data_IF_252688302384
#
_entry.id   IF_252688302384
#
_cell.length_a   1.000
_cell.length_b   1.000
_cell.length_c   1.000
_cell.angle_alpha   90.00
_cell.angle_beta   90.00
_cell.angle_gamma   90.00
#
_symmetry.space_group_name_H-M   'P 1'
#
loop_
_entity.id
_entity.type
_entity.pdbx_description
1 polymer ?
#
# COMPACT_ATOMS: atom_id res chain seq x y z
N UNK A 1 18.06 -27.33 -10.38
CA UNK A 1 17.58 -26.35 -10.94
C UNK A 1 17.98 -25.98 -12.73
N UNK A 2 19.24 -26.06 -13.01
CA UNK A 2 19.51 -26.52 -14.38
C UNK A 2 18.82 -27.83 -15.64
N UNK A 3 18.96 -28.70 -14.39
CA UNK A 3 18.22 -29.89 -15.25
C UNK A 3 16.73 -29.94 -14.86
N UNK A 4 15.91 -29.40 -13.83
CA UNK A 4 14.27 -29.12 -14.37
C UNK A 4 14.06 -28.53 -15.35
N UNK A 5 15.15 -27.30 -15.66
CA UNK A 5 14.70 -26.62 -16.36
C UNK A 5 14.88 -27.23 -17.84
N UNK A 6 16.38 -28.06 -18.41
CA UNK A 6 16.50 -28.60 -19.34
C UNK A 6 15.46 -29.84 -19.48
N UNK A 7 14.99 -30.69 -18.61
CA UNK A 7 13.78 -31.61 -18.88
C UNK A 7 12.43 -30.69 -18.96
N UNK A 8 12.05 -29.90 -18.22
CA UNK A 8 10.88 -29.54 -19.17
C UNK A 8 11.04 -28.64 -20.32
N UNK A 9 12.32 -28.30 -20.93
CA UNK A 9 12.35 -27.67 -22.73
C UNK A 9 12.25 -29.49 -23.53
N UNK A 10 12.93 -30.36 -22.95
CA UNK A 10 12.96 -31.65 -23.92
C UNK A 10 11.62 -32.22 -23.84
N UNK A 11 10.72 -31.87 -22.81
CA UNK A 11 9.05 -32.62 -22.95
C UNK A 11 8.14 -31.43 -23.63
N UNK A 12 8.51 -30.05 -24.02
CA UNK A 12 7.90 -29.31 -24.86
C UNK A 12 8.30 -29.64 -26.11
N UNK A 13 9.72 -30.10 -26.58
CA UNK A 13 10.30 -30.64 -27.71
C UNK A 13 9.22 -31.37 -28.87
N UNK A 14 8.67 -32.46 -28.28
CA UNK A 14 7.90 -33.68 -29.23
C UNK A 14 7.03 -32.85 -29.52
N UNK A 15 5.84 -32.49 -28.63
CA UNK A 15 4.56 -31.09 -29.18
C UNK A 15 4.86 -30.54 -30.23
N UNK A 16 5.90 -29.60 -29.95
CA UNK A 16 6.45 -28.33 -31.12
C UNK A 16 6.38 -29.53 -32.27
N UNK A 17 7.41 -30.16 -32.66
CA UNK A 17 8.17 -30.81 -33.80
C UNK A 17 6.62 -31.51 -34.58
N UNK A 18 5.43 -32.31 -33.76
CA UNK A 18 4.26 -32.36 -33.73
C UNK A 18 3.16 -31.42 -34.80
N UNK A 19 3.51 -30.18 -33.63
CA UNK A 19 2.47 -29.01 -34.33
C UNK A 19 3.59 -28.90 -35.92
N UNK A 20 4.50 -28.62 -35.94
CA UNK A 20 5.23 -28.37 -36.79
C UNK A 20 5.26 -29.04 -38.45
N UNK A 21 5.32 -30.31 -37.99
CA UNK A 21 4.79 -31.50 -39.01
C UNK A 21 3.08 -31.08 -39.61
N UNK A 22 2.28 -31.02 -38.72
CA UNK A 22 1.02 -30.62 -39.02
C UNK A 22 0.94 -29.21 -39.37
N UNK A 23 1.66 -28.26 -39.18
CA UNK A 23 1.57 -27.19 -40.28
C UNK A 23 2.48 -27.14 -41.45
N UNK A 24 3.42 -27.76 -41.88
CA UNK A 24 3.97 -27.99 -42.86
C UNK A 24 2.98 -28.99 -44.34
N UNK A 25 2.15 -29.96 -43.20
CA UNK A 25 1.22 -30.80 -43.97
C UNK A 25 -0.05 -29.88 -44.59
N UNK A 26 -0.76 -28.99 -43.98
CA UNK A 26 -1.68 -28.39 -43.81
C UNK A 26 -1.24 -27.38 -45.55
N UNK A 27 -0.16 -26.90 -44.92
CA UNK A 27 0.75 -25.63 -45.63
C UNK A 27 0.64 -26.44 -47.26
N UNK A 28 1.55 -27.50 -47.55
CA UNK A 28 1.17 -28.07 -48.67
C UNK A 28 0.10 -28.45 -49.13
N UNK A 29 -1.07 -28.51 -48.64
CA UNK A 29 -2.47 -29.52 -49.27
C UNK A 29 -2.78 -27.93 -49.48
N UNK A 30 -2.79 -26.84 -48.80
CA UNK A 30 -3.48 -25.92 -49.37
C UNK A 30 -2.85 -25.20 -50.48
N UNK A 31 -1.48 -25.09 -50.56
CA UNK A 31 -0.72 -24.26 -51.81
C UNK A 31 -1.06 -25.18 -52.89
N UNK A 32 -1.19 -26.69 -53.18
CA UNK A 32 -1.30 -27.12 -53.58
C UNK A 32 -2.59 -27.39 -54.60
N UNK A 33 -3.51 -26.89 -53.43
CA UNK A 33 -4.88 -26.93 -54.19
C UNK A 33 -5.14 -25.15 -55.08
N UNK A 34 -4.44 -24.35 -54.19
CA UNK A 34 -4.58 -22.92 -54.61
C UNK A 34 -3.60 -22.49 -56.05
N UNK A 35 -2.17 -22.90 -55.44
CA UNK A 35 -1.08 -22.65 -56.78
C UNK A 35 0.09 -23.80 -56.37
N UNK A 36 0.20 -24.66 -57.20
CA UNK A 36 1.16 -25.45 -56.79
C UNK A 36 2.63 -25.11 -57.26
N UNK A 37 2.36 -23.87 -58.10
CA UNK A 37 4.14 -23.45 -58.39
C UNK A 37 4.86 -22.87 -56.96
N UNK A 38 3.91 -22.34 -56.11
CA UNK A 38 4.38 -21.98 -54.96
C UNK A 38 5.33 -22.47 -54.15
N UNK A 39 5.15 -23.48 -54.27
CA UNK A 39 5.24 -24.75 -53.49
C UNK A 39 6.96 -24.88 -53.95
N UNK A 40 7.84 -23.97 -54.98
CA UNK A 40 9.09 -24.01 -55.34
C UNK A 40 9.71 -22.74 -54.60
N UNK A 41 9.16 -22.20 -54.22
CA UNK A 41 9.45 -21.00 -53.40
C UNK A 41 10.30 -21.30 -52.48
N UNK A 42 11.64 -20.65 -52.28
CA UNK A 42 12.10 -20.83 -50.72
C UNK A 42 11.27 -20.69 -49.42
N UNK A 43 10.53 -19.53 -49.55
CA UNK A 43 9.82 -19.23 -48.17
C UNK A 43 8.27 -20.14 -47.70
N UNK A 44 8.00 -20.73 -49.01
CA UNK A 44 7.59 -22.02 -48.61
C UNK A 44 8.21 -23.34 -48.05
N UNK A 45 9.15 -23.66 -48.02
CA UNK A 45 9.83 -25.02 -47.76
C UNK A 45 9.65 -25.17 -46.22
N UNK A 46 9.62 -26.44 -45.84
CA UNK A 46 8.93 -27.21 -45.07
C UNK A 46 9.91 -26.93 -43.68
N UNK A 47 9.12 -25.64 -42.56
CA UNK A 47 9.55 -25.33 -41.83
C UNK A 47 10.73 -26.77 -40.86
N UNK A 48 11.93 -26.61 -40.36
CA UNK A 48 12.24 -27.45 -39.39
C UNK A 48 12.19 -27.00 -37.53
N UNK A 49 12.30 -27.53 -36.35
CA UNK A 49 12.60 -27.48 -35.26
C UNK A 49 13.85 -26.03 -35.06
N UNK A 50 14.95 -26.37 -35.99
CA UNK A 50 15.96 -25.77 -35.81
C UNK A 50 15.76 -24.35 -36.33
N UNK A 51 14.87 -23.64 -37.36
CA UNK A 51 14.59 -23.14 -38.02
C UNK A 51 13.68 -22.19 -37.24
N UNK A 52 12.39 -22.97 -36.50
CA UNK A 52 11.65 -22.54 -35.19
C UNK A 52 11.89 -22.20 -34.50
N UNK A 53 12.95 -22.47 -33.77
CA UNK A 53 13.83 -22.42 -33.25
C UNK A 53 14.80 -20.57 -32.75
N UNK A 54 14.97 -20.48 -34.23
CA UNK A 54 16.27 -19.53 -34.43
C UNK A 54 15.40 -18.13 -35.16
N UNK A 55 13.76 -18.62 -35.13
CA UNK A 55 13.05 -17.18 -35.72
C UNK A 55 13.12 -16.28 -34.44
N UNK A 56 12.90 -14.90 -34.67
CA UNK A 56 12.61 -14.41 -33.83
C UNK A 56 11.16 -14.30 -33.33
N UNK A 57 10.51 -12.96 -32.87
CA UNK A 57 9.27 -12.70 -32.51
C UNK A 57 8.86 -11.41 -32.98
N UNK A 58 9.30 -11.45 -34.21
CA UNK A 58 8.91 -9.86 -35.44
C UNK A 58 8.52 -10.88 -36.32
N UNK A 59 8.92 -12.66 -36.78
CA UNK A 59 9.23 -13.23 -38.04
C UNK A 59 7.69 -13.42 -38.34
N UNK A 60 7.37 -13.25 -40.26
CA UNK A 60 5.82 -12.99 -40.57
C UNK A 60 5.13 -14.07 -40.27
N UNK A 61 5.80 -15.44 -39.62
CA UNK A 61 4.75 -16.64 -39.41
C UNK A 61 4.31 -16.11 -38.11
N UNK A 62 4.38 -15.21 -37.04
CA UNK A 62 3.55 -14.75 -35.83
C UNK A 62 3.00 -13.60 -36.31
N UNK A 63 3.12 -12.89 -37.48
CA UNK A 63 2.38 -11.77 -37.77
C UNK A 63 1.35 -12.40 -38.61
N UNK A 64 -0.05 -12.43 -38.08
CA UNK A 64 -1.14 -13.25 -39.04
C UNK A 64 -1.08 -12.73 -40.43
N UNK A 65 -0.48 -11.34 -41.16
CA UNK A 65 -0.03 -10.94 -42.06
C UNK A 65 0.41 -12.00 -43.18
N UNK A 66 -0.11 -13.11 -43.23
CA UNK A 66 -0.02 -14.86 -44.20
C UNK A 66 -1.04 -14.85 -44.79
N UNK A 67 -2.02 -14.78 -43.51
CA UNK A 67 -3.63 -15.10 -43.85
C UNK A 67 -4.40 -14.68 -43.59
N UNK A 68 -3.84 -12.80 -43.35
CA UNK A 68 -5.00 -11.72 -43.57
C UNK A 68 -5.03 -11.32 -45.28
N UNK A 69 -5.81 -11.26 -46.50
CA UNK A 69 -6.17 -10.77 -47.69
C UNK A 69 -6.80 -9.04 -47.59
N UNK A 70 -6.79 -8.96 -46.52
CA UNK A 70 -7.13 -7.64 -46.06
C UNK A 70 -5.90 -6.41 -46.91
N UNK A 71 -6.24 -6.16 -48.18
CA UNK A 71 -5.25 -4.59 -49.33
C UNK A 71 -5.52 -3.61 -48.25
N UNK A 72 -6.87 -3.60 -47.63
CA UNK A 72 -6.87 -2.16 -46.52
C UNK A 72 -5.98 -1.47 -46.08
N UNK A 73 -5.83 -0.18 -45.95
CA UNK A 73 -4.83 0.58 -45.40
C UNK A 73 -4.47 0.13 -43.90
N UNK A 74 -5.08 -0.05 -43.28
CA UNK A 74 -5.29 0.12 -41.55
C UNK A 74 -4.73 -1.76 -41.75
N UNK A 75 -4.63 -2.07 -42.65
CA UNK A 75 -3.74 -3.88 -42.49
C UNK A 75 -2.06 -3.75 -43.11
N UNK A 76 -2.24 -3.03 -44.20
CA UNK A 76 -0.85 -2.63 -44.46
C UNK A 76 0.06 -1.68 -44.37
N UNK A 77 -0.69 -0.38 -44.46
CA UNK A 77 0.49 1.06 -43.74
C UNK A 77 0.77 1.03 -42.81
N UNK A 78 2.15 1.24 -42.10
CA UNK A 78 2.78 1.25 -40.89
C UNK A 78 1.74 2.35 -40.49
N UNK A 79 2.09 3.69 -40.76
CA UNK A 79 1.21 4.91 -40.55
C UNK A 79 -0.41 4.50 -40.10
N UNK A 80 -1.01 4.16 -40.57
CA UNK A 80 -2.50 4.18 -40.81
C UNK A 80 -2.12 3.24 -39.36
N UNK A 81 -1.60 1.97 -39.21
CA UNK A 81 -1.52 1.16 -38.05
C UNK A 81 -0.74 2.15 -37.18
N UNK A 82 -0.25 2.59 -36.92
CA UNK A 82 0.69 3.80 -36.14
C UNK A 82 -0.54 4.47 -35.53
N UNK A 83 -1.41 4.92 -36.32
CA UNK A 83 -2.10 6.22 -36.27
C UNK A 83 -3.52 5.56 -35.69
N UNK A 84 -4.32 4.37 -35.81
CA UNK A 84 -5.67 3.57 -35.34
C UNK A 84 -4.52 3.41 -33.85
N UNK A 85 -3.58 3.13 -33.73
CA UNK A 85 -2.80 2.33 -32.21
C UNK A 85 -2.92 4.10 -31.19
N UNK A 86 -2.39 4.91 -31.58
CA UNK A 86 -2.55 6.18 -31.27
C UNK A 86 -3.64 6.75 -30.73
N UNK A 87 -4.71 6.26 -31.46
CA UNK A 87 -5.91 7.18 -30.72
C UNK A 87 -6.78 6.23 -29.83
N UNK A 88 -6.92 4.74 -30.28
CA UNK A 88 -6.96 3.78 -29.26
C UNK A 88 -5.89 4.02 -27.50
N UNK A 89 -4.80 4.15 -27.92
CA UNK A 89 -4.13 4.51 -27.09
C UNK A 89 -4.79 5.73 -25.87
N UNK A 90 -4.89 6.97 -26.72
CA UNK A 90 -5.39 8.09 -26.20
C UNK A 90 -7.17 7.77 -25.26
N UNK A 91 -7.39 6.99 -26.33
CA UNK A 91 -9.43 6.79 -25.21
C UNK A 91 -8.81 5.97 -24.27
N UNK A 92 -7.88 5.17 -24.63
CA UNK A 92 -7.58 4.37 -23.23
C UNK A 92 -6.97 5.52 -21.98
N UNK A 93 -6.00 6.40 -22.26
CA UNK A 93 -5.81 7.05 -21.29
C UNK A 93 -6.66 7.80 -21.21
N UNK A 94 -7.61 8.16 -21.58
CA UNK A 94 -8.71 8.90 -20.68
C UNK A 94 -9.39 8.27 -20.00
N UNK A 95 -10.18 6.94 -20.65
CA UNK A 95 -10.59 5.88 -19.53
C UNK A 95 -9.77 5.87 -18.28
N UNK A 96 -8.90 5.90 -18.44
CA UNK A 96 -7.61 5.54 -17.04
C UNK A 96 -7.63 6.72 -16.41
N UNK A 97 -7.86 8.05 -16.24
CA UNK A 97 -8.05 9.21 -15.70
C UNK A 97 -9.34 9.16 -15.43
N UNK A 98 -10.75 9.06 -16.20
CA UNK A 98 -12.11 8.64 -15.19
C UNK A 98 -12.06 7.49 -14.36
N UNK A 99 -10.83 6.65 -14.55
CA UNK A 99 -11.41 5.72 -13.32
C UNK A 99 -10.33 6.02 -12.55
N UNK A 100 -9.10 6.27 -12.09
CA UNK A 100 -8.30 6.85 -11.31
C UNK A 100 -9.38 8.45 -10.18
N UNK A 101 -9.77 8.90 -11.00
CA UNK A 101 -11.50 9.99 -10.56
C UNK A 101 -12.02 9.03 -9.40
N UNK A 102 -12.71 8.46 -10.24
CA UNK A 102 -13.97 6.99 -9.43
C UNK A 102 -12.84 6.64 -7.63
N UNK A 103 -11.71 6.19 -8.27
CA UNK A 103 -10.88 5.59 -7.59
C UNK A 103 -10.53 6.75 -6.08
N UNK A 104 -10.22 7.21 -6.24
CA UNK A 104 -9.96 8.75 -5.94
C UNK A 104 -10.93 9.15 -4.75
N UNK A 105 -11.86 9.24 -5.66
CA UNK A 105 -13.52 9.82 -4.94
C UNK A 105 -14.26 8.78 -3.75
N UNK A 106 -13.99 7.74 -4.21
CA UNK A 106 -13.99 6.51 -3.04
C UNK A 106 -13.32 6.46 -2.11
N UNK A 107 -12.01 6.51 -2.31
CA UNK A 107 -11.10 6.78 -1.26
C UNK A 107 -10.58 7.21 -0.21
N UNK A 108 -11.22 8.77 -0.89
CA UNK A 108 -11.78 10.19 0.09
C UNK A 108 -13.09 9.79 1.20
N UNK A 109 -13.65 9.41 -0.02
CA UNK A 109 -15.06 9.27 0.85
C UNK A 109 -14.93 8.62 1.72
N UNK A 110 -14.49 7.10 2.13
CA UNK A 110 -14.45 5.93 2.57
C UNK A 110 -13.32 6.78 4.14
N UNK A 111 -12.66 7.50 3.75
CA UNK A 111 -11.28 7.92 4.51
C UNK A 111 -11.85 8.66 5.40
N UNK A 112 -13.04 10.09 5.05
CA UNK A 112 -14.28 10.51 5.95
C UNK A 112 -14.93 10.14 6.55
N UNK A 113 -16.23 8.49 5.90
CA UNK A 113 -16.77 8.14 6.52
C UNK A 113 -16.48 7.14 7.89
N UNK A 114 -14.87 6.50 7.67
CA UNK A 114 -14.08 6.10 8.11
C UNK A 114 -13.71 6.75 9.84
N UNK A 115 -13.45 7.89 9.36
CA UNK A 115 -13.39 8.77 10.39
C UNK A 115 -14.50 9.32 11.28
N UNK A 116 -15.47 9.58 10.45
CA UNK A 116 -16.83 9.88 11.31
C UNK A 116 -17.37 8.77 12.07
N UNK A 117 -17.25 7.37 11.56
CA UNK A 117 -17.43 5.99 11.96
C UNK A 117 -16.79 6.39 13.78
N UNK A 118 -15.53 6.22 13.40
CA UNK A 118 -14.97 6.33 14.73
C UNK A 118 -15.37 7.34 15.73
N UNK A 119 -15.12 8.37 15.42
CA UNK A 119 -15.67 9.44 16.41
C UNK A 119 -17.11 9.25 16.67
N UNK A 120 -17.81 9.15 15.88
CA UNK A 120 -19.30 8.46 16.65
C UNK A 120 -19.51 7.58 17.54
N UNK A 121 -18.42 6.63 17.33
CA UNK A 121 -18.46 5.03 18.29
C UNK A 121 -17.86 5.71 19.33
N UNK A 122 -17.36 6.23 19.50
CA UNK A 122 -16.33 6.86 20.52
C UNK A 122 -17.32 8.05 21.14
N UNK A 123 -17.80 8.82 21.19
CA UNK A 123 -19.47 9.59 21.35
C UNK A 123 -20.41 8.85 22.16
N UNK A 124 -20.78 7.87 21.36
CA UNK A 124 -21.50 7.23 22.21
C UNK A 124 -21.21 5.87 23.52
N UNK A 125 -20.16 5.50 23.28
CA UNK A 125 -19.33 4.58 23.83
C UNK A 125 -19.16 5.84 25.57
N UNK A 126 -18.53 7.12 25.58
CA UNK A 126 -18.38 8.66 26.29
C UNK A 126 -19.93 8.67 27.01
N UNK A 127 -20.62 8.79 26.21
CA UNK A 127 -22.60 8.71 26.91
C UNK A 127 -22.94 7.61 27.95
N UNK A 128 -22.10 6.52 27.33
CA UNK A 128 -22.71 4.77 27.99
C UNK A 128 -21.89 4.90 29.42
N UNK A 129 -20.81 5.57 29.28
CA UNK A 129 -19.88 5.57 30.83
C UNK A 129 -20.07 6.16 31.38
N UNK A 130 -21.22 7.24 31.42
CA UNK A 130 -22.06 8.04 32.54
C UNK A 130 -22.40 7.65 33.42
N UNK A 131 -22.31 7.93 35.05
CA UNK A 131 -22.77 7.12 35.96
C UNK A 131 -24.54 7.38 35.90
N UNK A 132 -25.41 7.19 36.63
CA UNK A 132 -24.92 5.74 36.88
C UNK A 132 -24.99 4.38 35.45
N UNK A 133 -24.24 3.70 35.30
CA UNK A 133 -24.01 2.72 33.90
C UNK A 133 -25.38 1.82 34.01
N UNK A 134 -26.10 2.26 32.76
CA UNK A 134 -27.26 1.46 32.44
C UNK A 134 -26.78 -0.02 32.05
N UNK A 135 -27.46 -1.19 32.91
CA UNK A 135 -27.49 -2.26 32.94
C UNK A 135 -27.50 -2.98 31.19
N UNK A 136 -28.32 -2.49 30.97
CA UNK A 136 -28.62 -3.05 29.12
C UNK A 136 -28.04 -1.77 28.12
N UNK A 137 -26.44 -1.97 28.70
CA UNK A 137 -25.58 -1.26 27.99
C UNK A 137 -25.59 -2.28 26.42
N UNK A 138 -25.34 -1.24 25.47
CA UNK A 138 -25.25 -1.78 23.48
C UNK A 138 -23.78 -2.42 23.35
N UNK A 139 -22.70 -2.34 24.67
CA UNK A 139 -21.60 -3.15 24.26
C UNK A 139 -21.69 -4.32 25.67
N UNK A 140 -22.44 -4.71 26.16
CA UNK A 140 -22.65 -5.14 26.90
C UNK A 140 -21.80 -6.87 26.39
N UNK A 141 -22.70 -6.88 25.33
CA UNK A 141 -22.18 -8.36 24.18
C UNK A 141 -20.79 -8.01 23.62
N UNK A 142 -19.91 -7.32 23.87
CA UNK A 142 -18.25 -7.57 23.65
C UNK A 142 -17.62 -7.41 24.80
N UNK A 143 -16.45 -8.74 24.43
CA UNK A 143 -15.49 -8.41 25.51
C UNK A 143 -16.37 -9.49 26.73
N UNK A 144 -17.12 -10.51 26.02
CA UNK A 144 -18.17 -11.33 27.64
C UNK A 144 -17.49 -11.54 28.68
N UNK A 145 -16.47 -12.05 28.51
CA UNK A 145 -15.07 -12.39 29.70
C UNK A 145 -14.81 -10.70 30.77
N UNK A 146 -14.69 -9.64 30.39
CA UNK A 146 -14.65 -8.53 31.23
C UNK A 146 -15.90 -8.48 32.21
N UNK A 147 -15.39 -8.76 33.32
CA UNK A 147 -16.87 -8.41 34.53
C UNK A 147 -16.92 -6.80 35.03
N UNK A 148 -16.25 -5.94 34.91
CA UNK A 148 -16.48 -4.78 34.84
C UNK A 148 -16.65 -3.89 33.77
N UNK A 149 -18.30 -3.69 33.66
CA UNK A 149 -18.56 -2.74 32.47
C UNK A 149 -17.79 -1.50 32.58
N UNK A 150 -17.75 -0.61 33.29
CA UNK A 150 -16.91 0.78 33.44
C UNK A 150 -15.37 0.24 32.61
N UNK A 151 -14.62 -0.41 33.59
CA UNK A 151 -13.43 -1.39 32.65
C UNK A 151 -12.99 -1.32 31.24
N UNK A 152 -14.27 -1.80 30.61
CA UNK A 152 -14.32 -2.48 29.42
C UNK A 152 -14.81 -1.21 28.35
N UNK A 153 -15.98 -0.48 28.93
CA UNK A 153 -16.21 1.40 28.14
C UNK A 153 -15.03 1.76 28.04
N UNK A 154 -14.22 1.69 29.43
CA UNK A 154 -12.29 2.36 29.36
C UNK A 154 -11.64 1.68 28.08
N UNK A 155 -11.67 1.05 28.38
CA UNK A 155 -10.50 -0.02 27.36
C UNK A 155 -11.31 -0.09 25.83
N UNK A 156 -12.43 0.11 25.40
CA UNK A 156 -12.97 -0.01 24.22
C UNK A 156 -12.71 1.38 23.59
N UNK A 157 -12.76 2.08 24.37
CA UNK A 157 -12.58 4.11 24.46
C UNK A 157 -10.75 4.04 24.16
N UNK A 158 -10.28 3.94 24.92
CA UNK A 158 -8.66 3.75 24.57
C UNK A 158 -8.19 3.08 22.86
N UNK A 159 -8.53 1.96 22.62
CA UNK A 159 -8.38 1.70 21.55
C UNK A 159 -9.45 2.12 20.30
N UNK A 160 -9.99 2.09 20.32
CA UNK A 160 -10.79 2.93 19.06
C UNK A 160 -10.31 4.23 19.35
N UNK A 161 -9.46 5.46 20.19
CA UNK A 161 -9.00 6.02 20.07
C UNK A 161 -7.46 6.19 19.60
N UNK A 162 -6.83 5.24 20.10
CA UNK A 162 -5.66 4.93 19.20
C UNK A 162 -5.86 4.79 17.78
N UNK A 163 -6.56 3.92 17.09
CA UNK A 163 -7.04 3.44 15.66
C UNK A 163 -7.73 5.01 15.49
N UNK A 164 -8.25 6.08 15.77
CA UNK A 164 -8.97 7.35 15.10
C UNK A 164 -7.71 7.74 15.11
N UNK A 165 -6.55 7.97 15.83
CA UNK A 165 -5.22 8.84 15.98
C UNK A 165 -4.42 8.09 14.88
N UNK A 166 -4.54 6.87 14.50
CA UNK A 166 -3.74 6.11 13.64
C UNK A 166 -4.15 6.66 12.13
N UNK A 167 -5.61 6.68 12.24
CA UNK A 167 -6.05 6.74 10.47
C UNK A 167 -6.18 8.03 10.20
N UNK A 168 -6.11 9.12 11.30
CA UNK A 168 -6.16 10.45 11.16
C UNK A 168 -4.62 10.94 10.49
N UNK A 169 -3.53 9.78 10.81
CA UNK A 169 -2.38 10.11 10.69
C UNK A 169 -2.34 9.65 9.25
N UNK A 170 -2.55 8.75 8.85
CA UNK A 170 -2.83 8.14 7.31
C UNK A 170 -3.16 8.85 6.46
N UNK A 171 -4.51 9.95 6.91
CA UNK A 171 -5.29 10.55 6.11
C UNK A 171 -4.19 12.00 5.74
N UNK A 172 -3.67 12.65 6.85
CA UNK A 172 -2.91 13.20 6.92
C UNK A 172 -1.91 13.15 5.94
N UNK A 173 -1.05 12.16 5.87
CA UNK A 173 0.03 11.90 4.90
C UNK A 173 -0.41 11.78 3.59
N UNK A 174 -1.76 11.12 3.41
CA UNK A 174 -2.03 10.56 1.71
C UNK A 174 -2.65 12.39 0.88
N UNK A 175 -2.78 13.67 2.38
CA UNK A 175 -3.48 14.83 1.89
C UNK A 175 -2.56 15.36 0.34
N UNK A 176 -1.34 15.30 0.40
CA UNK A 176 -0.28 16.47 -0.23
C UNK A 176 -1.00 15.57 -2.23
N UNK A 177 -1.11 13.97 -1.85
CA UNK A 177 -1.20 13.51 -2.91
C UNK A 177 -2.89 13.20 -3.47
N UNK A 178 -3.68 13.27 -2.95
CA UNK A 178 -5.02 13.86 -3.12
C UNK A 178 -5.10 14.86 -3.34
N UNK A 179 -3.86 16.22 -3.20
CA UNK A 179 -4.55 17.25 -3.55
C UNK A 179 -4.32 17.63 -5.10
N UNK A 180 -3.12 16.70 -5.44
CA UNK A 180 -2.53 16.30 -6.78
C UNK A 180 -3.16 15.96 -8.16
N UNK A 181 -3.51 14.50 -7.17
CA UNK A 181 -4.90 13.99 -8.29
C UNK A 181 -5.89 14.54 -8.27
N UNK A 182 -5.96 15.12 -7.46
CA UNK A 182 -7.47 15.89 -7.46
C UNK A 182 -7.44 17.29 -8.19
N UNK A 183 -6.57 17.54 -8.32
CA UNK A 183 -6.25 19.07 -9.52
C UNK A 183 -6.19 18.38 -11.14
N UNK A 184 -5.61 17.28 -11.23
CA UNK A 184 -4.92 16.80 -12.36
C UNK A 184 -6.41 15.73 -12.94
N UNK A 185 -7.08 15.35 -12.19
CA UNK A 185 -7.92 13.91 -12.46
C UNK A 185 -9.70 14.74 -13.31
N UNK A 186 -9.72 15.84 -12.47
CA UNK A 186 -11.09 16.45 -12.55
C UNK A 186 -10.81 17.45 -13.79
N UNK A 187 -12.14 16.91 -14.69
CA UNK A 187 -12.70 18.32 -16.03
C UNK A 187 -13.75 18.87 -15.60
N UNK A 188 -14.05 20.09 -16.47
CA UNK A 188 -14.81 21.12 -16.47
C UNK A 188 -16.21 20.05 -15.81
N UNK A 189 -16.80 19.09 -16.14
CA UNK A 189 -17.68 18.50 -16.14
C UNK A 189 -18.00 17.56 -14.56
N UNK A 190 -16.90 17.61 -14.22
CA UNK A 190 -16.88 17.07 -12.19
C UNK A 190 -16.87 17.55 -11.57
N UNK A 191 -17.83 17.37 -10.53
CA UNK A 191 -18.31 18.19 -9.32
C UNK A 191 -17.10 18.71 -8.79
N UNK A 192 -16.98 19.76 -8.25
CA UNK A 192 -15.56 20.43 -7.59
C UNK A 192 -15.75 20.23 -6.37
N UNK A 193 -16.37 19.68 -5.11
CA UNK A 193 -16.42 19.85 -4.30
C UNK A 193 -16.43 18.47 -3.41
N UNK A 194 -15.72 17.92 -1.85
CA UNK A 194 -15.96 16.79 -1.42
C UNK A 194 -15.57 17.22 0.40
N UNK A 195 -15.88 16.47 1.06
CA UNK A 195 -16.10 16.80 2.25
C UNK A 195 -14.91 16.79 3.04
N UNK A 196 -13.78 15.80 2.39
CA UNK A 196 -12.41 15.52 2.82
C UNK A 196 -11.46 17.30 2.92
N UNK A 197 -12.31 18.20 1.93
CA UNK A 197 -11.23 19.48 2.12
C UNK A 197 -11.63 20.38 3.06
N UNK A 198 -12.95 19.43 3.82
CA UNK A 198 -13.45 20.57 5.49
C UNK A 198 -12.71 19.86 6.23
N UNK A 199 -12.63 18.50 6.31
CA UNK A 199 -12.08 17.87 7.31
C UNK A 199 -10.72 17.89 7.56
N UNK A 200 -10.09 17.44 6.11
CA UNK A 200 -8.65 17.40 6.32
C UNK A 200 -7.59 18.42 7.25
N UNK A 201 -8.13 19.77 7.20
CA UNK A 201 -7.75 20.97 7.88
C UNK A 201 -7.84 20.97 8.97
N UNK A 202 -8.72 20.70 10.24
CA UNK A 202 -8.38 20.43 10.74
C UNK A 202 -7.87 19.20 11.74
N UNK A 203 -7.93 18.41 10.90
CA UNK A 203 -6.89 16.62 11.47
C UNK A 203 -5.59 17.05 10.86
N UNK A 204 -5.29 18.07 9.71
CA UNK A 204 -3.53 18.57 10.09
C UNK A 204 -3.21 18.69 11.08
N UNK A 205 -4.28 19.91 11.75
CA UNK A 205 -3.60 20.99 12.91
C UNK A 205 -3.77 19.80 14.33
N UNK A 206 -4.44 19.10 14.56
CA UNK A 206 -4.28 17.82 15.25
C UNK A 206 -3.65 16.71 15.56
N UNK A 207 -2.96 16.21 14.31
CA UNK A 207 -1.87 15.53 14.06
C UNK A 207 -0.83 16.26 14.68
N UNK A 208 -0.66 17.87 13.74
CA UNK A 208 0.63 18.38 14.23
C UNK A 208 0.75 18.31 15.68
N UNK A 209 -0.01 18.88 16.30
CA UNK A 209 -0.21 19.36 17.75
C UNK A 209 0.52 18.13 18.65
N UNK A 210 -0.48 17.08 18.22
CA UNK A 210 0.13 15.74 18.88
C UNK A 210 1.79 15.24 18.66
N UNK A 211 2.19 15.94 17.42
CA UNK A 211 3.67 15.23 17.46
C UNK A 211 4.06 16.61 18.03
N UNK A 212 4.21 17.62 18.04
CA UNK A 212 4.76 18.73 18.93
C UNK A 212 4.88 18.36 20.69
N UNK A 213 3.41 17.85 20.74
CA UNK A 213 3.13 16.90 22.46
C UNK A 213 3.88 15.84 22.87
N UNK A 214 4.31 15.25 21.68
CA UNK A 214 5.20 14.17 22.15
C UNK A 214 6.37 14.24 22.15
N UNK A 215 6.97 15.38 21.54
CA UNK A 215 8.40 15.62 21.53
C UNK A 215 8.53 16.33 22.55
N UNK A 216 8.21 17.62 23.08
CA UNK A 216 7.85 17.81 24.68
C UNK A 216 7.86 17.22 25.46
N UNK A 217 6.94 16.06 25.48
CA UNK A 217 7.39 15.02 26.56
C UNK A 217 8.83 13.99 26.42
N UNK A 218 8.93 14.02 25.13
CA UNK A 218 10.54 13.12 24.77
C UNK A 218 11.81 14.00 25.48
N UNK A 219 10.99 15.15 24.92
CA UNK A 219 12.65 16.40 25.75
C UNK A 219 12.88 16.07 27.24
N UNK A 220 11.76 16.81 27.72
CA UNK A 220 11.54 16.88 29.49
C UNK A 220 11.61 15.23 29.60
N UNK A 221 11.22 14.35 29.12
CA UNK A 221 12.53 12.72 29.90
C UNK A 221 13.93 12.87 29.39
N UNK A 222 14.62 13.33 28.86
CA UNK A 222 16.09 13.43 28.42
C UNK A 222 16.65 14.67 29.91
N UNK A 223 15.85 15.71 29.50
CA UNK A 223 15.88 16.27 30.67
C UNK A 223 16.04 16.45 32.31
N UNK A 224 14.74 14.95 32.69
CA UNK A 224 15.14 14.41 34.09
C UNK A 224 16.39 13.49 34.23
N UNK A 225 16.53 13.14 32.55
CA UNK A 225 17.74 12.10 33.02
C UNK A 225 19.32 12.89 33.37
N UNK A 226 19.58 14.07 32.93
CA UNK A 226 20.31 14.77 33.12
C UNK A 226 20.55 15.43 34.52
N UNK A 227 19.98 15.38 35.18
CA UNK A 227 19.90 15.85 36.88
C UNK A 227 19.86 15.13 37.94
N UNK A 228 20.21 14.11 37.55
CA UNK A 228 19.91 12.98 38.83
C UNK A 228 21.08 12.09 39.37
N UNK A 229 21.89 12.98 39.31
CA UNK A 229 23.77 12.62 39.24
C UNK A 229 23.85 12.96 40.28
N UNK A 230 24.38 12.71 41.93
CA UNK A 230 25.59 12.69 43.01
C UNK A 230 24.84 13.56 44.14
N UNK A 231 24.46 13.63 45.02
CA UNK A 231 25.00 13.50 45.91
C UNK A 231 25.17 11.93 47.01
N UNK A 232 26.63 11.68 47.00
CA UNK A 232 27.10 10.99 48.08
C UNK A 232 27.09 10.89 49.67
N UNK A 233 26.08 10.13 50.16
CA UNK A 233 26.29 10.44 51.48
C UNK A 233 27.35 9.87 52.29
N UNK A 234 28.59 10.66 52.65
CA UNK A 234 29.81 10.01 52.92
C UNK A 234 29.31 9.42 54.51
N UNK A 235 29.58 8.30 54.54
CA UNK A 235 29.52 7.67 56.24
C UNK A 235 30.74 6.89 56.45
N UNK A 236 31.31 7.76 57.25
CA UNK A 236 32.79 7.86 58.00
C UNK A 236 32.62 6.80 59.62
N UNK A 237 32.77 5.70 59.99
CA UNK A 237 33.23 5.02 60.63
C UNK A 237 34.97 4.69 60.52
N UNK A 238 35.10 4.87 61.98
CA UNK A 238 36.83 4.42 61.71
C UNK A 238 37.42 4.89 63.55
N UNK A 239 36.79 4.02 64.76
CA UNK A 239 37.86 3.67 65.82
C UNK A 239 38.98 3.81 66.14
N UNK A 240 38.46 3.37 67.86
CA UNK A 240 39.60 3.98 69.18
C UNK A 240 40.70 4.29 68.91
N UNK A 241 41.35 4.85 69.77
CA UNK A 241 42.45 5.15 70.96
C UNK A 241 42.32 5.55 72.25
N UNK A 242 42.41 4.83 73.36
CA UNK A 242 42.47 4.92 75.00
C UNK A 242 43.60 5.57 74.98
N UNK A 243 43.62 7.00 75.72
CA UNK A 243 44.19 7.31 77.06
C UNK A 243 43.57 8.12 78.08
N UNK A 244 43.74 7.95 79.49
CA UNK A 244 43.26 8.14 80.74
C UNK A 244 43.48 9.56 81.09
N UNK A 245 42.86 10.02 82.08
CA UNK A 245 42.99 11.23 83.16
C UNK A 245 43.31 12.57 82.93
N UNK A 246 42.63 13.24 83.19
CA UNK A 246 42.30 13.88 84.96
C UNK A 246 41.45 14.81 84.81
N UNK A 247 40.79 15.39 85.94
CA UNK A 247 40.17 16.38 86.45
C UNK A 247 40.21 17.95 85.99
N UNK A 248 39.18 18.72 85.92
CA UNK A 248 38.62 19.85 86.67
C UNK A 248 37.82 20.30 86.17
N UNK A 249 37.22 21.15 87.06
CA UNK A 249 35.90 22.08 87.46
C UNK A 249 35.41 23.01 86.42
N UNK A 250 34.05 23.61 86.01
CA UNK A 250 34.01 24.79 85.48
C UNK A 250 32.69 25.70 85.22
N UNK A 251 32.06 25.60 85.64
CA UNK A 251 30.58 26.40 85.46
C UNK A 251 30.68 27.26 84.07
N UNK A 252 29.54 27.68 83.75
CA UNK A 252 28.68 28.49 83.05
C UNK A 252 27.40 28.98 81.80
N UNK A 253 26.85 28.92 82.00
CA UNK A 253 25.22 29.68 81.23
C UNK A 253 26.02 30.47 80.11
N UNK A 254 24.92 30.03 79.17
CA UNK A 254 23.59 30.58 78.62
C UNK A 254 22.98 29.96 77.49
#
# INVERSE_FOLDING_TARGET
>A
MREKIMGAINRRKTPVEKAIKLFNERRRNYLQKVDASRLLLPENQDLTLAEFKAMDLTDPLWNDNHFYHARAPWALDPNVRKGIKSVLFLDRVEEEVELLTQELDRSITWACEYNCSLRSTIAKIDLEAEEPINPNNEFANILTSFTSMKGKLRLLRSELTRHLEGHQRLMVTWSTDVEILWRKTRSQHTKNTHRWFDEIGPIKQHVSRGNVASINDALEQLTFEEEGGDQEEEEEEEDSLTGEDDDVEGVGSC
#
